data_IF_860804181802
#
_entry.id   IF_860804181802
#
_cell.length_a   1.000
_cell.length_b   1.000
_cell.length_c   1.000
_cell.angle_alpha   90.00
_cell.angle_beta   90.00
_cell.angle_gamma   90.00
#
_symmetry.space_group_name_H-M   'P 1'
#
loop_
_entity.id
_entity.type
_entity.pdbx_description
1 polymer ?
#
# COMPACT_ATOMS: atom_id res chain seq x y z
N UNK A 1 8.31 48.18 20.44
CA UNK A 1 9.02 47.34 19.26
C UNK A 1 8.32 45.69 19.46
N UNK A 2 6.72 45.42 20.12
CA UNK A 2 7.05 44.56 20.89
C UNK A 2 5.93 43.19 20.38
N UNK A 3 5.20 43.24 19.22
CA UNK A 3 4.63 42.96 18.36
C UNK A 3 4.64 41.67 17.56
N UNK A 4 5.76 42.56 17.08
CA UNK A 4 6.35 42.02 15.46
C UNK A 4 7.35 40.18 16.03
N UNK A 5 7.93 40.40 17.03
CA UNK A 5 9.06 39.26 17.66
C UNK A 5 7.59 38.08 18.01
N UNK A 6 6.53 37.85 18.19
CA UNK A 6 5.42 36.87 18.69
C UNK A 6 4.43 36.67 17.65
N UNK A 7 4.52 36.99 16.76
CA UNK A 7 4.19 36.29 14.98
C UNK A 7 5.32 35.50 14.24
N UNK A 8 6.39 36.04 14.62
CA UNK A 8 7.57 34.53 14.27
C UNK A 8 7.78 33.40 14.51
N UNK A 9 7.30 33.01 15.98
CA UNK A 9 7.37 31.59 16.43
C UNK A 9 6.29 31.09 16.09
N UNK A 10 4.98 31.57 15.61
CA UNK A 10 3.79 30.90 15.28
C UNK A 10 3.67 30.15 14.15
N UNK A 11 4.86 30.75 12.88
CA UNK A 11 5.02 30.80 11.80
C UNK A 11 6.47 29.75 11.35
N UNK A 12 7.02 29.05 12.57
CA UNK A 12 7.67 28.16 12.64
C UNK A 12 7.05 26.71 12.09
N UNK A 13 6.86 26.58 10.86
CA UNK A 13 6.89 25.55 9.84
C UNK A 13 6.37 23.74 11.15
N UNK A 14 5.24 23.25 11.35
CA UNK A 14 5.32 21.84 11.45
C UNK A 14 5.77 21.32 9.98
N UNK A 15 6.90 21.46 9.21
CA UNK A 15 7.43 20.21 8.89
C UNK A 15 7.24 18.82 9.41
N UNK A 16 6.12 17.82 8.82
CA UNK A 16 5.97 17.01 9.41
C UNK A 16 7.38 16.36 8.36
N UNK A 17 8.16 15.37 8.75
CA UNK A 17 8.88 14.83 8.16
C UNK A 17 9.43 14.39 6.74
N UNK A 18 9.58 15.36 5.86
CA UNK A 18 9.94 15.25 4.63
C UNK A 18 11.37 13.77 4.88
N UNK A 19 11.32 13.09 5.58
CA UNK A 19 12.72 12.06 5.08
C UNK A 19 12.80 11.85 4.26
N UNK A 20 13.78 12.19 3.73
CA UNK A 20 14.77 12.24 2.85
C UNK A 20 15.19 10.60 2.23
N UNK A 21 15.17 10.46 1.15
CA UNK A 21 15.10 9.09 0.72
C UNK A 21 16.12 8.24 0.48
N UNK A 22 16.61 7.98 2.33
CA UNK A 22 17.57 6.79 2.53
C UNK A 22 16.93 5.42 1.21
N UNK A 23 17.60 5.55 -0.25
CA UNK A 23 16.97 4.34 -0.90
C UNK A 23 16.97 2.47 -0.04
N UNK A 24 16.00 2.55 -0.16
CA UNK A 24 15.54 0.85 1.08
C UNK A 24 16.44 0.49 -0.23
N UNK A 25 17.24 -0.91 0.31
CA UNK A 25 17.89 -1.55 -0.73
C UNK A 25 16.85 -2.63 -1.30
N UNK A 26 16.05 -2.95 0.01
CA UNK A 26 15.06 -3.88 -0.59
C UNK A 26 13.76 -3.58 -1.67
N UNK A 27 13.35 -2.24 -1.30
CA UNK A 27 12.26 -1.41 -2.18
C UNK A 27 13.13 -1.23 -3.99
N UNK A 28 14.41 -1.03 -3.73
CA UNK A 28 15.04 -0.98 -5.00
C UNK A 28 15.54 -2.16 -5.69
N UNK A 29 15.35 -3.23 -5.19
CA UNK A 29 15.29 -5.21 -5.60
C UNK A 29 13.87 -4.82 -5.85
N UNK A 30 12.71 -4.96 -5.64
CA UNK A 30 11.56 -4.77 -5.81
C UNK A 30 11.03 -4.37 -7.07
N UNK A 31 11.37 -3.15 -7.15
CA UNK A 31 11.53 -2.56 -8.15
C UNK A 31 11.88 -2.76 -9.40
N UNK A 32 13.20 -3.39 -9.45
CA UNK A 32 13.54 -4.19 -10.19
C UNK A 32 12.94 -5.23 -10.71
N UNK A 33 12.53 -6.15 -10.24
CA UNK A 33 11.96 -7.21 -10.34
C UNK A 33 10.60 -7.14 -11.07
N UNK A 34 10.02 -6.01 -10.57
CA UNK A 34 8.64 -5.43 -10.85
C UNK A 34 8.80 -5.16 -12.53
N UNK A 35 9.79 -3.89 -12.69
CA UNK A 35 10.24 -3.95 -13.85
C UNK A 35 10.83 -4.80 -15.11
N UNK A 36 11.49 -6.49 -14.45
CA UNK A 36 11.97 -6.83 -15.08
C UNK A 36 10.34 -7.88 -15.54
N UNK A 37 9.99 -7.93 -14.36
CA UNK A 37 8.16 -9.04 -14.67
C UNK A 37 7.56 -8.18 -15.71
N UNK A 38 7.16 -6.88 -15.97
CA UNK A 38 6.48 -6.12 -17.01
C UNK A 38 7.62 -6.10 -18.57
N UNK A 39 8.43 -6.21 -18.68
CA UNK A 39 9.60 -6.69 -19.55
C UNK A 39 9.01 -7.61 -19.92
N UNK A 40 9.09 -8.52 -19.65
CA UNK A 40 8.78 -10.29 -19.22
C UNK A 40 6.88 -10.19 -20.02
N UNK A 41 6.44 -9.53 -19.60
CA UNK A 41 5.02 -9.54 -19.51
C UNK A 41 3.97 -10.91 -18.64
N UNK A 42 5.27 -10.70 -17.39
CA UNK A 42 4.38 -11.35 -16.39
C UNK A 42 3.78 -11.12 -15.19
N UNK A 43 2.98 -11.57 -15.07
CA UNK A 43 2.23 -10.86 -13.15
C UNK A 43 3.15 -10.47 -12.63
N UNK A 44 3.02 -9.67 -11.85
CA UNK A 44 4.48 -9.31 -10.38
C UNK A 44 3.15 -8.53 -9.70
N UNK A 45 3.39 -9.08 -7.74
CA UNK A 45 2.72 -8.27 -6.86
C UNK A 45 3.40 -8.88 -6.45
N UNK A 46 3.68 -7.89 -4.93
CA UNK A 46 4.69 -8.03 -3.75
C UNK A 46 4.05 -6.80 -3.07
N UNK A 47 4.30 -7.22 -1.02
CA UNK A 47 4.37 -6.47 -0.30
C UNK A 47 5.92 -5.73 0.25
N UNK A 48 5.74 -4.32 -0.24
CA UNK A 48 6.39 -3.09 -0.26
C UNK A 48 6.74 -3.51 1.45
N UNK A 49 5.96 -2.88 2.03
CA UNK A 49 6.01 -3.05 3.55
C UNK A 49 4.66 -3.32 4.16
N UNK A 50 5.13 -3.73 5.66
CA UNK A 50 4.04 -4.17 6.61
C UNK A 50 3.65 -3.29 7.86
N UNK A 51 2.89 -2.36 8.18
CA UNK A 51 2.91 -1.50 9.16
C UNK A 51 2.11 -2.02 10.24
N UNK A 52 2.77 -2.31 11.30
CA UNK A 52 1.53 -2.84 12.70
C UNK A 52 1.76 -2.07 13.72
N UNK A 53 0.67 -1.37 14.29
CA UNK A 53 -0.12 -0.36 15.24
C UNK A 53 0.37 -0.91 16.59
N UNK A 54 1.85 -0.60 16.96
CA UNK A 54 2.56 -0.77 18.47
C UNK A 54 0.93 -0.82 19.79
N UNK A 55 0.25 0.37 18.86
CA UNK A 55 -0.61 0.17 20.57
C UNK A 55 -2.00 -0.55 20.05
N UNK A 56 -2.61 -0.94 18.95
CA UNK A 56 -3.11 -2.14 18.72
C UNK A 56 -2.58 -3.32 17.75
N UNK A 57 -2.14 -4.22 17.81
CA UNK A 57 -1.27 -5.51 16.91
C UNK A 57 -2.36 -5.84 16.23
N UNK A 58 -3.61 -5.69 16.79
CA UNK A 58 -4.20 -6.33 15.63
C UNK A 58 -4.87 -5.67 14.66
N UNK A 59 -4.64 -4.56 14.66
CA UNK A 59 -4.47 -3.07 13.46
C UNK A 59 -3.56 -3.15 13.10
N UNK A 60 -3.14 -3.60 11.40
CA UNK A 60 -2.11 -3.25 10.49
C UNK A 60 -2.57 -3.32 9.26
N UNK A 61 -1.61 -2.72 8.62
CA UNK A 61 -1.93 -2.91 7.13
C UNK A 61 -0.63 -3.31 6.34
N UNK A 62 -0.67 -3.84 5.11
CA UNK A 62 0.20 -3.98 3.54
C UNK A 62 -0.03 -2.96 3.15
N UNK A 63 1.67 -2.74 2.51
CA UNK A 63 1.56 -1.70 1.52
C UNK A 63 1.83 -2.80 0.18
N UNK A 64 1.14 -2.81 -0.95
CA UNK A 64 1.05 -3.78 -2.04
C UNK A 64 1.47 -2.97 -3.19
N UNK A 65 2.57 -2.92 -4.41
CA UNK A 65 2.49 -2.98 -5.59
C UNK A 65 2.37 -3.88 -6.36
N UNK A 66 2.12 -3.97 -7.75
CA UNK A 66 1.69 -4.94 -8.66
C UNK A 66 2.33 -4.32 -9.75
N UNK A 67 2.11 -5.07 -11.07
CA UNK A 67 1.86 -4.50 -12.44
C UNK A 67 0.76 -4.82 -13.23
N UNK A 68 0.60 -4.28 -14.24
CA UNK A 68 -0.51 -4.50 -14.49
C UNK A 68 -1.29 -5.74 -15.42
N UNK A 69 -0.04 -6.70 -15.98
CA UNK A 69 -0.14 -8.09 -16.47
C UNK A 69 -0.53 -8.65 -15.28
N UNK A 70 -0.57 -8.68 -13.50
CA UNK A 70 -1.15 -8.86 -12.55
C UNK A 70 -2.78 -8.56 -12.30
N UNK A 71 -2.91 -7.45 -12.91
CA UNK A 71 -4.64 -6.65 -13.11
C UNK A 71 -5.63 -7.56 -13.85
N UNK A 72 -4.81 -7.42 -15.04
CA UNK A 72 -5.29 -8.49 -16.16
C UNK A 72 -5.89 -9.77 -15.83
N UNK A 73 -4.73 -10.71 -15.07
CA UNK A 73 -4.76 -12.05 -14.84
C UNK A 73 -6.15 -11.62 -13.57
N UNK A 74 -6.43 -10.73 -12.71
CA UNK A 74 -7.18 -10.42 -11.48
C UNK A 74 -8.86 -10.65 -12.41
N UNK A 75 -8.64 -9.73 -13.93
CA UNK A 75 -9.61 -9.49 -14.34
C UNK A 75 -10.60 -10.54 -14.78
N UNK A 76 -9.34 -11.35 -15.79
CA UNK A 76 -9.81 -12.82 -16.31
C UNK A 76 -10.38 -13.25 -15.22
N UNK A 77 -9.87 -13.49 -13.81
CA UNK A 77 -10.15 -14.54 -13.09
C UNK A 77 -11.27 -13.65 -12.36
N UNK A 78 -11.89 -13.01 -12.49
CA UNK A 78 -13.51 -12.59 -12.43
C UNK A 78 -13.79 -11.97 -11.19
N UNK A 79 -12.41 -10.96 -11.03
CA UNK A 79 -12.69 -10.21 -9.70
C UNK A 79 -12.93 -8.52 -10.80
N UNK A 80 -13.19 -7.59 -9.74
CA UNK A 80 -14.26 -6.42 -10.22
C UNK A 80 -13.87 -5.14 -9.68
N UNK A 81 -13.78 -4.10 -9.88
CA UNK A 81 -13.64 -2.75 -9.29
C UNK A 81 -13.79 -1.50 -10.26
N UNK A 82 -14.64 -0.46 -9.58
CA UNK A 82 -13.96 0.60 -10.25
C UNK A 82 -12.78 0.96 -10.77
N UNK A 83 -11.77 0.63 -9.56
CA UNK A 83 -10.37 0.86 -9.52
C UNK A 83 -9.23 -0.70 -9.72
N UNK A 84 -8.19 -0.36 -10.20
CA UNK A 84 -7.14 -1.15 -9.90
C UNK A 84 -7.11 -1.79 -8.34
N UNK A 85 -7.39 -0.76 -7.45
CA UNK A 85 -6.82 -0.72 -5.87
C UNK A 85 -8.13 -2.04 -5.20
N UNK A 86 -9.47 -1.19 -5.90
CA UNK A 86 -10.53 -2.23 -5.83
C UNK A 86 -10.26 -3.24 -6.01
N UNK A 87 -9.61 -3.58 -7.37
CA UNK A 87 -9.95 -5.70 -7.80
C UNK A 87 -8.90 -5.98 -6.69
N UNK A 88 -7.62 -5.37 -6.63
CA UNK A 88 -6.53 -6.26 -5.90
C UNK A 88 -7.07 -6.34 -4.41
N UNK A 89 -7.62 -5.28 -3.70
CA UNK A 89 -8.04 -5.25 -2.64
C UNK A 89 -9.34 -6.35 -2.53
N UNK A 90 -9.63 -6.56 -3.34
CA UNK A 90 -10.87 -8.12 -4.11
C UNK A 90 -9.99 -9.18 -3.94
N UNK A 91 -9.07 -9.19 -4.38
CA UNK A 91 -8.42 -10.85 -4.48
C UNK A 91 -7.44 -10.39 -3.33
N UNK A 92 -6.97 -9.86 -2.59
CA UNK A 92 -6.32 -9.82 -1.25
C UNK A 92 -7.30 -10.80 -0.11
N UNK A 93 -8.61 -9.83 0.10
CA UNK A 93 -9.61 -10.57 0.70
C UNK A 93 -10.27 -12.11 0.98
N UNK A 94 -9.82 -12.27 -0.43
CA UNK A 94 -10.16 -13.81 -0.70
C UNK A 94 -9.07 -14.83 -0.13
N UNK A 95 -7.68 -14.02 -0.24
CA UNK A 95 -6.77 -15.05 0.46
C UNK A 95 -7.01 -14.88 1.44
N UNK A 96 -7.31 -13.75 2.51
CA UNK A 96 -6.93 -13.77 3.92
C UNK A 96 -8.25 -14.51 4.11
N UNK A 97 -9.80 -14.74 3.54
CA UNK A 97 -10.65 -15.49 3.96
C UNK A 97 -10.35 -17.32 3.94
N UNK A 98 -9.42 -17.39 2.56
CA UNK A 98 -9.40 -18.55 2.61
C UNK A 98 -7.90 -19.09 3.49
N UNK A 99 -7.27 -18.40 4.61
CA UNK A 99 -5.68 -18.97 4.81
C UNK A 99 -7.11 -18.50 6.58
N UNK A 100 -8.21 -18.05 6.95
CA UNK A 100 -8.50 -18.28 8.26
C UNK A 100 -9.22 -19.43 7.88
N UNK A 101 -10.25 -19.87 6.79
CA UNK A 101 -10.97 -21.60 6.80
C UNK A 101 -10.12 -22.02 6.65
N UNK A 102 -8.65 -22.39 6.07
CA UNK A 102 -7.79 -23.31 6.33
C UNK A 102 -7.05 -23.51 7.86
N UNK A 103 -7.03 -22.62 8.79
CA UNK A 103 -7.08 -22.42 10.06
C UNK A 103 -7.89 -22.96 11.00
N UNK A 104 -9.58 -23.26 10.45
CA UNK A 104 -10.47 -23.46 11.18
C UNK A 104 -11.01 -22.43 11.91
N UNK A 105 -10.82 -21.12 11.72
CA UNK A 105 -11.44 -20.06 12.28
C UNK A 105 -12.67 -19.36 11.19
N UNK A 106 -13.31 -18.53 11.89
CA UNK A 106 -14.39 -17.85 10.77
C UNK A 106 -14.15 -17.32 10.38
N UNK A 107 -14.21 -17.39 8.17
CA UNK A 107 -14.15 -16.26 7.45
C UNK A 107 -14.52 -15.08 7.49
N UNK A 108 -15.81 -14.68 8.21
CA UNK A 108 -16.84 -13.57 8.49
C UNK A 108 -16.88 -12.94 9.04
N UNK A 109 -15.08 -13.21 10.04
CA UNK A 109 -14.56 -11.82 10.89
C UNK A 109 -13.96 -10.93 10.05
N UNK A 110 -14.56 -9.69 10.46
CA UNK A 110 -14.02 -8.06 10.22
C UNK A 110 -12.28 -8.03 9.16
N UNK A 111 -11.88 -8.39 7.98
CA UNK A 111 -10.64 -8.18 7.78
C UNK A 111 -10.43 -7.17 7.79
N UNK A 112 -9.06 -6.95 8.51
CA UNK A 112 -8.30 -5.77 8.56
C UNK A 112 -8.24 -4.80 7.29
N UNK A 113 -8.47 -3.13 8.03
CA UNK A 113 -8.05 -2.22 6.66
C UNK A 113 -6.49 -2.29 5.71
N UNK A 114 -6.78 -2.35 4.61
CA UNK A 114 -5.67 -2.70 3.48
C UNK A 114 -5.64 -1.46 2.58
N UNK A 115 -4.59 -0.30 2.93
CA UNK A 115 -3.94 0.55 1.95
C UNK A 115 -3.42 0.40 0.90
N UNK A 116 -3.88 0.16 -0.31
CA UNK A 116 -3.26 0.13 -1.77
C UNK A 116 -3.06 1.14 -2.11
N UNK A 117 -1.68 1.42 -2.56
CA UNK A 117 -1.09 2.57 -3.06
C UNK A 117 -0.21 1.98 -4.02
N UNK A 118 -0.87 2.18 -5.32
CA UNK A 118 0.02 2.21 -6.85
C UNK A 118 0.94 3.19 -6.61
N UNK A 119 2.29 2.89 -6.84
CA UNK A 119 3.70 4.19 -6.83
C UNK A 119 3.52 4.66 -8.27
N UNK A 120 2.75 4.16 -9.35
CA UNK A 120 2.89 3.89 -10.58
C UNK A 120 2.21 5.34 -11.35
N UNK A 121 2.13 5.97 -10.28
CA UNK A 121 1.35 7.58 -10.96
C UNK A 121 1.85 8.58 -10.31
N UNK A 122 2.63 9.92 -10.69
CA UNK A 122 3.37 10.81 -10.40
C UNK A 122 2.77 11.75 -10.01
N UNK A 123 0.66 11.46 -9.73
CA UNK A 123 -0.24 12.27 -9.60
C UNK A 123 -1.14 11.29 -8.21
N UNK A 124 -0.83 11.73 -7.17
CA UNK A 124 -2.08 12.15 -6.11
C UNK A 124 -1.96 12.15 -4.48
N UNK A 125 -1.83 12.88 -4.09
CA UNK A 125 -2.66 13.59 -2.76
C UNK A 125 -3.48 13.63 -2.79
N UNK A 126 -4.44 12.64 -1.88
CA UNK A 126 -5.81 13.48 -1.80
C UNK A 126 -5.87 13.00 -0.35
N UNK A 127 -6.41 14.13 0.93
CA UNK A 127 -6.60 13.80 2.27
C UNK A 127 -7.40 13.04 2.38
#
# INVERSE_FOLDING_TARGET
MDIIKKVKDVFVKKTEDKKTPNKDPKLDALMAEKEKATKEGRPWVAVLNTHINKDNIKNGFFELDWNNEFIEQLVDAGYKGESNEQIVDGWFKTIAKQVLEDSGQDPSRGAGYINTKNLSDDKSEIS
#
